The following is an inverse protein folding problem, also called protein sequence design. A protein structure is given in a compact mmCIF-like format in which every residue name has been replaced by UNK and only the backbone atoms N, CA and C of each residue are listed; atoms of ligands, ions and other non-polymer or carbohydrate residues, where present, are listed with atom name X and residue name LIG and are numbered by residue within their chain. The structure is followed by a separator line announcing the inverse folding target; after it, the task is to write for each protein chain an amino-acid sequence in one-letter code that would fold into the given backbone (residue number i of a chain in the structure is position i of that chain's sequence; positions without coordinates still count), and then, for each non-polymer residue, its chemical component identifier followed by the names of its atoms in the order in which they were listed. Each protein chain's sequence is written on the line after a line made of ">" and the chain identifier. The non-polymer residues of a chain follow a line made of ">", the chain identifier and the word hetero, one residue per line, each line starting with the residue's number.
data_IF_143843352493
#
_entry.id   IF_143843352493
#
_cell.length_a   1.000
_cell.length_b   1.000
_cell.length_c   1.000
_cell.angle_alpha   90.00
_cell.angle_beta   90.00
_cell.angle_gamma   90.00
#
_symmetry.space_group_name_H-M   'P 1'
#
loop_
_entity.id
_entity.type
_entity.pdbx_description
1 polymer ?
#
# COMPACT_ATOMS: atom_id res chain seq x y z
N UNK A 1 -39.40 32.87 -35.99
CA UNK A 1 -40.35 32.17 -34.96
C UNK A 1 -39.55 31.38 -33.99
N UNK A 2 -39.12 31.73 -32.70
CA UNK A 2 -38.31 31.14 -31.43
C UNK A 2 -39.67 29.55 -31.54
N UNK A 3 -39.22 28.56 -31.64
CA UNK A 3 -40.28 26.63 -31.13
C UNK A 3 -39.80 26.64 -29.78
N UNK A 4 -40.24 27.17 -28.71
CA UNK A 4 -40.51 27.13 -27.92
C UNK A 4 -40.81 26.02 -27.09
N UNK A 5 -39.95 25.05 -27.08
CA UNK A 5 -40.46 23.50 -27.00
C UNK A 5 -41.15 23.39 -25.43
N UNK A 6 -41.71 22.89 -25.05
CA UNK A 6 -43.11 22.85 -24.20
C UNK A 6 -41.74 22.06 -23.14
N UNK A 7 -42.58 22.65 -21.57
CA UNK A 7 -41.59 22.08 -20.49
C UNK A 7 -41.66 20.65 -20.34
N UNK A 8 -42.36 19.49 -20.48
CA UNK A 8 -42.28 18.20 -20.71
C UNK A 8 -41.40 17.60 -21.33
N UNK A 9 -41.58 18.29 -22.85
CA UNK A 9 -40.63 18.05 -23.91
C UNK A 9 -39.02 17.95 -24.06
N UNK A 10 -38.83 18.90 -23.27
CA UNK A 10 -37.26 19.82 -22.66
C UNK A 10 -37.17 18.46 -21.05
N UNK A 11 -38.34 17.92 -20.48
CA UNK A 11 -38.15 17.05 -19.58
C UNK A 11 -37.42 15.66 -20.12
N UNK A 12 -37.78 15.17 -21.01
CA UNK A 12 -37.56 14.20 -21.99
C UNK A 12 -36.54 14.12 -22.46
N UNK A 13 -35.95 15.32 -22.81
CA UNK A 13 -34.75 15.30 -23.32
C UNK A 13 -33.37 15.55 -22.54
N UNK A 14 -33.61 15.65 -21.50
CA UNK A 14 -32.82 16.07 -20.20
C UNK A 14 -32.06 15.14 -19.94
N UNK A 15 -33.24 13.96 -19.41
CA UNK A 15 -33.11 12.76 -18.79
C UNK A 15 -31.89 11.53 -19.81
N UNK A 16 -32.25 12.09 -21.21
CA UNK A 16 -30.93 11.21 -21.98
C UNK A 16 -29.51 11.94 -22.02
N UNK A 17 -29.43 12.94 -21.76
CA UNK A 17 -28.49 13.36 -22.12
C UNK A 17 -27.86 13.05 -20.14
N UNK A 18 -28.23 13.41 -19.43
CA UNK A 18 -27.34 13.08 -18.05
C UNK A 18 -27.30 11.92 -18.12
N UNK A 19 -28.03 10.43 -18.44
CA UNK A 19 -27.62 9.25 -18.48
C UNK A 19 -26.32 9.09 -19.32
N UNK A 20 -26.42 9.84 -21.15
CA UNK A 20 -25.39 9.54 -21.73
C UNK A 20 -23.96 10.16 -20.71
N UNK A 21 -23.86 11.50 -20.27
CA UNK A 21 -22.59 11.99 -19.42
C UNK A 21 -22.69 10.75 -17.58
N UNK A 22 -23.62 10.25 -17.59
CA UNK A 22 -23.39 8.83 -16.47
C UNK A 22 -22.55 7.77 -17.39
N UNK A 23 -23.02 7.49 -18.53
CA UNK A 23 -22.22 6.43 -19.02
C UNK A 23 -20.86 6.41 -19.77
N UNK A 24 -20.87 7.81 -20.33
CA UNK A 24 -19.24 8.18 -20.48
C UNK A 24 -18.56 8.47 -19.31
N UNK A 25 -18.78 8.46 -18.24
CA UNK A 25 -18.32 8.45 -17.00
C UNK A 25 -17.49 7.22 -16.34
N UNK A 26 -18.38 6.42 -16.49
CA UNK A 26 -18.82 4.86 -16.11
C UNK A 26 -16.92 4.44 -16.80
N UNK A 27 -17.49 4.82 -18.60
CA UNK A 27 -16.85 3.84 -19.50
C UNK A 27 -14.96 4.61 -19.34
N UNK A 28 -15.05 5.90 -19.14
CA UNK A 28 -13.66 6.73 -18.64
C UNK A 28 -13.08 6.14 -17.38
N UNK A 29 -13.67 5.96 -16.38
CA UNK A 29 -13.42 5.03 -15.33
C UNK A 29 -12.68 4.01 -15.73
N UNK A 30 -13.56 2.98 -16.24
CA UNK A 30 -12.94 1.17 -16.94
C UNK A 30 -11.95 1.56 -17.47
N UNK A 31 -11.36 2.71 -18.66
CA UNK A 31 -10.32 2.55 -19.09
C UNK A 31 -9.13 3.56 -18.20
N UNK A 32 -9.51 4.25 -17.33
CA UNK A 32 -8.83 4.23 -16.21
C UNK A 32 -8.40 3.45 -15.77
N UNK A 33 -9.12 2.39 -14.99
CA UNK A 33 -8.55 1.37 -14.23
C UNK A 33 -7.88 0.52 -15.50
N UNK A 34 -8.51 0.09 -16.54
CA UNK A 34 -7.53 -0.58 -17.51
C UNK A 34 -5.38 -0.24 -17.60
N UNK A 35 -5.60 1.37 -17.36
CA UNK A 35 -4.40 1.75 -17.41
C UNK A 35 -3.33 1.57 -16.08
N UNK A 36 -3.83 2.05 -15.37
CA UNK A 36 -3.79 1.90 -13.91
C UNK A 36 -3.09 0.46 -13.26
N UNK A 37 -4.05 -0.76 -13.99
CA UNK A 37 -3.41 -1.90 -13.48
C UNK A 37 -2.72 -3.04 -15.05
N UNK A 38 -2.44 -1.80 -16.04
CA UNK A 38 -1.63 -2.48 -17.01
C UNK A 38 -0.66 -3.58 -17.02
N UNK A 39 0.34 -3.54 -16.47
CA UNK A 39 1.07 -4.52 -15.58
C UNK A 39 0.37 -5.74 -14.77
N UNK A 40 -0.55 -5.41 -14.43
CA UNK A 40 -1.11 -6.60 -13.22
C UNK A 40 -2.16 -7.52 -14.76
N UNK A 41 -2.66 -6.67 -15.61
CA UNK A 41 -3.15 -7.12 -16.78
C UNK A 41 -2.46 -8.37 -17.36
N UNK A 42 -0.95 -7.47 -18.03
CA UNK A 42 -0.11 -8.38 -18.80
C UNK A 42 0.44 -9.90 -18.20
N UNK A 43 0.25 -9.42 -16.67
CA UNK A 43 1.02 -10.71 -16.42
C UNK A 43 -0.05 -11.80 -16.14
N UNK A 44 -1.45 -11.42 -15.94
CA UNK A 44 -2.25 -12.40 -16.01
C UNK A 44 -2.77 -13.06 -17.32
N UNK A 45 -2.72 -11.90 -18.50
CA UNK A 45 -3.13 -11.98 -19.51
C UNK A 45 -2.63 -11.34 -20.56
N UNK A 46 -1.24 -11.68 -21.22
CA UNK A 46 -0.48 -10.68 -22.37
C UNK A 46 -0.77 -10.13 -23.36
N UNK A 47 -1.59 -10.82 -24.24
CA UNK A 47 -2.34 -10.96 -25.75
C UNK A 47 -3.24 -11.21 -25.79
N UNK A 48 -4.71 -10.67 -24.57
CA UNK A 48 -5.91 -11.05 -24.55
C UNK A 48 -6.49 -9.58 -24.67
N UNK A 49 -7.93 -9.16 -25.60
CA UNK A 49 -8.56 -8.09 -25.34
C UNK A 49 -9.55 -8.26 -24.00
N UNK A 50 -9.09 -6.87 -22.90
CA UNK A 50 -9.51 -7.21 -22.16
C UNK A 50 -11.06 -6.69 -22.54
N UNK A 51 -12.12 -7.46 -21.94
CA UNK A 51 -13.18 -7.00 -21.84
C UNK A 51 -13.52 -5.93 -20.81
N UNK A 52 -14.63 -5.24 -20.93
CA UNK A 52 -15.52 -4.54 -19.32
C UNK A 52 -15.58 -5.20 -18.53
N UNK A 53 -16.05 -6.46 -18.34
CA UNK A 53 -16.23 -7.67 -17.53
C UNK A 53 -14.82 -8.18 -16.65
N UNK A 54 -13.66 -8.52 -17.48
CA UNK A 54 -12.38 -8.94 -17.05
C UNK A 54 -11.74 -7.73 -16.33
N UNK A 55 -11.86 -6.41 -16.42
CA UNK A 55 -11.19 -5.33 -16.04
C UNK A 55 -12.03 -5.18 -15.08
N UNK A 56 -13.14 -4.79 -14.70
CA UNK A 56 -13.42 -4.99 -13.27
C UNK A 56 -13.32 -6.11 -12.46
N UNK A 57 -13.33 -7.50 -13.18
CA UNK A 57 -13.05 -8.70 -11.90
C UNK A 57 -11.89 -8.99 -11.78
N UNK A 58 -10.72 -7.84 -12.40
CA UNK A 58 -9.82 -8.67 -12.25
C UNK A 58 -9.09 -7.28 -11.40
N UNK A 59 -10.04 -6.02 -11.48
CA UNK A 59 -9.55 -5.27 -10.46
C UNK A 59 -9.96 -5.16 -9.31
N UNK A 60 -10.94 -5.67 -8.83
CA UNK A 60 -11.98 -6.39 -7.41
C UNK A 60 -10.94 -7.50 -7.18
N UNK A 61 -10.48 -8.49 -7.68
CA UNK A 61 -9.26 -9.51 -7.30
C UNK A 61 -8.16 -8.66 -6.56
N UNK A 62 -7.25 -7.90 -7.85
CA UNK A 62 -6.16 -7.09 -7.31
C UNK A 62 -6.62 -6.11 -6.00
N UNK A 63 -7.89 -5.67 -5.44
CA UNK A 63 -8.08 -4.54 -4.60
C UNK A 63 -8.36 -5.82 -3.31
N UNK A 64 -8.71 -6.54 -3.38
CA UNK A 64 -9.00 -7.52 -2.22
C UNK A 64 -7.35 -8.29 -2.00
N UNK A 65 -6.80 -8.91 -3.02
CA UNK A 65 -5.10 -9.42 -2.41
C UNK A 65 -4.74 -8.04 -1.67
N UNK A 66 -4.68 -6.56 -2.11
CA UNK A 66 -4.24 -5.28 -1.70
C UNK A 66 -4.30 -5.35 -0.28
N UNK A 67 -5.57 -5.23 0.25
CA UNK A 67 -6.69 -4.96 1.68
C UNK A 67 -6.15 -6.28 2.28
N UNK A 68 -5.96 -7.52 1.77
CA UNK A 68 -5.48 -8.50 3.16
C UNK A 68 -3.92 -8.38 3.32
N UNK A 69 -3.10 -7.87 2.30
CA UNK A 69 -1.82 -7.80 2.71
C UNK A 69 -1.34 -6.11 3.84
N UNK A 70 -2.78 -5.75 3.42
CA UNK A 70 -2.35 -4.76 4.27
C UNK A 70 -2.88 -4.74 6.07
N UNK A 71 -4.04 -5.47 5.67
CA UNK A 71 -4.60 -6.28 6.82
C UNK A 71 -3.20 -6.73 7.88
N UNK A 72 -2.45 -7.85 6.93
CA UNK A 72 -1.06 -8.31 7.33
C UNK A 72 -0.24 -7.29 8.08
N UNK A 73 0.01 -6.17 7.11
CA UNK A 73 0.91 -5.43 7.41
C UNK A 73 0.05 -4.37 8.55
N UNK A 74 -0.89 -4.26 9.01
CA UNK A 74 -1.55 -3.60 10.15
C UNK A 74 -1.57 -4.31 11.63
N UNK A 75 -1.18 -5.64 11.10
CA UNK A 75 -1.53 -6.66 12.35
C UNK A 75 0.13 -7.19 12.84
N UNK A 76 1.04 -6.39 11.94
CA UNK A 76 2.48 -6.66 12.38
C UNK A 76 2.65 -4.86 13.01
N UNK A 77 1.70 -3.81 12.70
CA UNK A 77 2.18 -2.69 13.49
C UNK A 77 1.24 -2.51 14.87
N UNK A 78 0.23 -3.54 15.19
CA UNK A 78 -0.55 -3.70 16.89
C UNK A 78 0.48 -4.86 17.74
N UNK A 79 1.52 -5.13 17.30
CA UNK A 79 2.37 -5.67 18.60
C UNK A 79 3.73 -4.57 19.47
N UNK A 80 2.62 -3.56 19.89
CA UNK A 80 3.50 -2.41 20.73
C UNK A 80 4.93 -3.28 21.26
N UNK A 81 5.20 -4.48 21.57
CA UNK A 81 6.29 -5.28 22.62
C UNK A 81 7.40 -5.37 21.06
N UNK A 82 6.73 -5.84 19.71
CA UNK A 82 7.16 -5.56 18.58
C UNK A 82 8.00 -4.38 18.09
N UNK A 83 6.86 -3.14 18.14
CA UNK A 83 7.44 -2.15 17.71
C UNK A 83 8.44 -1.82 18.98
N UNK A 84 8.44 -1.56 20.32
CA UNK A 84 9.50 -1.71 20.94
C UNK A 84 10.83 -2.38 20.99
N UNK A 85 10.68 -3.54 20.73
CA UNK A 85 11.93 -4.25 20.13
C UNK A 85 12.71 -3.65 18.84
N UNK A 86 11.77 -3.47 18.05
CA UNK A 86 12.70 -2.91 16.85
C UNK A 86 13.30 -1.54 17.11
N UNK A 87 12.48 -0.68 17.75
CA UNK A 87 12.73 0.55 18.16
C UNK A 87 14.23 0.59 18.74
N UNK A 88 13.98 -0.20 20.22
CA UNK A 88 15.21 -0.71 20.61
C UNK A 88 16.41 -1.34 20.03
N UNK A 89 16.38 -2.24 19.49
CA UNK A 89 17.24 -2.71 18.58
C UNK A 89 18.04 -1.86 17.62
N UNK A 90 16.83 -0.86 16.82
CA UNK A 90 17.35 0.19 15.87
C UNK A 90 18.37 0.87 16.35
N UNK A 91 17.65 1.69 17.95
CA UNK A 91 18.21 2.40 18.99
C UNK A 91 20.15 2.02 19.23
N UNK A 92 19.68 0.66 19.40
CA UNK A 92 21.13 -0.05 20.09
C UNK A 92 22.22 -0.26 18.61
N UNK A 93 21.84 -0.44 17.90
CA UNK A 93 23.02 -0.62 16.74
C UNK A 93 23.30 0.84 16.14
N UNK A 94 22.13 1.86 16.42
CA UNK A 94 23.17 3.49 15.99
C UNK A 94 24.41 3.61 17.32
N UNK A 95 23.97 3.07 18.33
CA UNK A 95 24.57 3.58 19.16
C UNK A 95 26.30 2.83 19.24
N UNK A 96 25.71 1.48 18.95
CA UNK A 96 27.10 0.89 18.33
C UNK A 96 28.34 1.53 17.37
N UNK A 97 27.44 1.91 16.16
CA UNK A 97 27.97 2.24 14.98
C UNK A 97 28.81 3.23 15.40
N UNK A 98 27.98 4.77 15.99
CA UNK A 98 28.23 5.67 16.76
C UNK A 98 29.64 5.66 17.40
N UNK A 99 29.97 4.74 18.31
CA UNK A 99 31.21 4.06 19.32
C UNK A 99 31.81 3.34 18.25
N UNK A 100 31.53 2.89 17.29
CA UNK A 100 33.05 2.35 16.63
C UNK A 100 33.41 3.12 15.61
N UNK A 101 32.91 4.52 15.29
CA UNK A 101 32.88 4.98 14.05
C UNK A 101 34.37 5.98 14.83
N UNK A 102 34.55 6.47 16.15
CA UNK A 102 35.83 7.63 16.45
C UNK A 102 36.83 6.74 16.70
N UNK A 103 37.82 7.28 16.17
CA UNK A 103 39.35 6.70 16.92
C UNK A 103 40.15 8.24 17.49
N UNK A 104 40.99 7.84 18.51
CA UNK A 104 41.43 6.97 19.08
C UNK A 104 40.21 6.28 19.98
N UNK A 105 39.27 5.00 20.15
CA UNK A 105 38.96 4.79 21.21
C UNK A 105 39.02 4.55 22.62
N UNK A 106 38.18 5.20 23.22
CA UNK A 106 38.15 5.25 24.61
C UNK A 106 38.08 4.24 25.62
N UNK A 107 38.65 3.25 26.55
CA UNK A 107 38.66 2.52 27.21
C UNK A 107 37.07 2.52 27.07
N UNK A 108 36.23 3.05 27.92
CA UNK A 108 35.24 3.29 27.77
C UNK A 108 34.29 3.10 26.78
N UNK A 109 34.67 3.36 25.57
CA UNK A 109 33.82 3.24 24.78
C UNK A 109 34.40 1.45 24.44
N UNK A 110 35.16 1.39 24.57
CA UNK A 110 35.37 -0.77 24.38
C UNK A 110 34.33 -1.26 25.43
N UNK A 111 34.52 -0.88 26.35
CA UNK A 111 33.79 -1.69 27.91
C UNK A 111 31.79 -0.91 27.50
N UNK A 112 31.60 -0.16 26.74
CA UNK A 112 30.26 0.04 26.54
C UNK A 112 30.02 -0.90 25.25
N UNK A 113 30.30 -0.88 24.24
CA UNK A 113 30.33 -1.62 23.13
C UNK A 113 30.50 -3.20 23.54
N UNK A 114 31.39 -3.85 24.36
CA UNK A 114 31.56 -5.31 25.62
C UNK A 114 29.99 -5.36 26.23
N UNK A 115 29.51 -4.21 26.78
CA UNK A 115 28.15 -4.31 27.06
C UNK A 115 26.93 -4.54 26.17
N UNK A 116 26.50 -3.56 25.16
CA UNK A 116 25.87 -3.92 24.53
C UNK A 116 25.66 -5.69 23.98
N UNK A 117 27.07 -5.91 23.26
CA UNK A 117 26.94 -7.34 22.73
C UNK A 117 26.29 -8.64 23.33
N UNK A 118 27.14 -8.30 25.15
CA UNK A 118 26.32 -9.01 26.36
C UNK A 118 24.94 -9.15 26.08
N UNK A 119 24.05 -8.07 26.04
CA UNK A 119 22.60 -7.68 26.43
C UNK A 119 22.10 -8.11 24.89
N UNK A 120 22.57 -8.14 23.76
CA UNK A 120 22.03 -9.05 23.10
C UNK A 120 22.08 -10.55 22.62
N UNK A 121 23.11 -11.27 23.03
CA UNK A 121 23.24 -12.47 23.19
C UNK A 121 22.09 -13.28 24.60
N UNK A 122 21.60 -12.57 25.41
CA UNK A 122 20.84 -12.43 26.63
C UNK A 122 19.35 -12.61 26.32
N UNK A 123 18.92 -11.90 25.36
CA UNK A 123 17.82 -12.16 25.08
C UNK A 123 17.22 -12.88 23.90
N UNK A 124 18.08 -13.59 23.24
CA UNK A 124 18.06 -14.40 22.39
C UNK A 124 17.39 -16.36 23.30
N UNK A 125 17.88 -15.98 24.76
CA UNK A 125 17.75 -17.22 25.39
C UNK A 125 15.93 -17.27 26.06
N UNK A 126 15.23 -16.52 25.79
CA UNK A 126 14.00 -16.57 26.45
C UNK A 126 12.70 -16.88 25.63
N UNK A 127 12.78 -16.58 24.12
CA UNK A 127 11.76 -17.23 23.17
C UNK A 127 13.01 -18.18 22.34
N UNK A 128 12.05 -19.46 22.74
CA UNK A 128 12.44 -20.73 21.71
C UNK A 128 11.26 -21.90 21.80
N UNK A 129 10.50 -22.19 21.42
CA UNK A 129 9.08 -22.94 21.27
C UNK A 129 8.50 -23.94 22.38
#
# INVERSE_FOLDING_TARGET
>A
MEEKLLPKEKNKLRKPVVEKMRRDRINSSIEQLKLLLEKEFQRHQPNSKLEKADILEMTVSYLKQQSQLQDQKTFIHKNPEQDFNSGYLRCLKEAMHFLSYYEPKKETQVQLIKHFCKAQLGADASYSP
#
